data_IF_207336326009
#
_entry.id   IF_207336326009
#
_cell.length_a   1.000
_cell.length_b   1.000
_cell.length_c   1.000
_cell.angle_alpha   90.00
_cell.angle_beta   90.00
_cell.angle_gamma   90.00
#
_symmetry.space_group_name_H-M   'P 1'
#
loop_
_entity.id
_entity.type
_entity.pdbx_description
1 polymer ?
#
# COMPACT_ATOMS: atom_id res chain seq x y z
N UNK A 1 7.17 4.24 -23.71
CA UNK A 1 6.49 2.95 -24.68
C UNK A 1 6.72 2.78 -25.81
N UNK A 2 7.01 1.54 -26.68
CA UNK A 2 7.32 1.09 -27.73
C UNK A 2 6.32 -0.18 -27.73
N UNK A 3 6.09 -0.53 -29.34
CA UNK A 3 4.76 -1.39 -29.87
C UNK A 3 5.30 -2.03 -31.00
N UNK A 4 5.51 -3.22 -30.95
CA UNK A 4 5.56 -3.91 -31.85
C UNK A 4 4.44 -4.61 -32.60
N UNK A 5 4.46 -4.70 -33.89
CA UNK A 5 2.92 -5.08 -34.54
C UNK A 5 3.22 -6.79 -34.81
N UNK A 6 2.05 -7.53 -34.16
CA UNK A 6 2.09 -8.68 -34.18
C UNK A 6 0.83 -9.20 -34.88
N UNK A 7 1.24 -10.15 -35.90
CA UNK A 7 0.02 -10.94 -36.75
C UNK A 7 -0.51 -12.51 -36.35
N UNK A 8 -1.37 -12.34 -35.76
CA UNK A 8 -1.96 -13.76 -35.60
C UNK A 8 -1.98 -14.75 -36.80
N UNK A 9 -2.09 -13.93 -37.92
CA UNK A 9 -1.87 -15.87 -39.11
C UNK A 9 -0.10 -16.17 -39.10
N UNK A 10 0.21 -15.52 -38.68
CA UNK A 10 1.78 -15.63 -38.86
C UNK A 10 2.99 -16.39 -37.42
N UNK A 11 2.02 -16.92 -36.75
CA UNK A 11 1.89 -17.52 -35.43
C UNK A 11 1.85 -18.91 -36.05
N UNK A 12 3.45 -19.79 -35.39
CA UNK A 12 3.48 -21.41 -35.27
C UNK A 12 1.88 -21.72 -35.05
N UNK A 13 1.42 -23.25 -35.85
CA UNK A 13 0.23 -23.70 -35.96
C UNK A 13 -0.19 -24.36 -34.28
N UNK A 14 -1.13 -23.65 -33.68
CA UNK A 14 -1.53 -24.18 -32.40
C UNK A 14 -1.12 -22.89 -31.56
N UNK A 15 0.06 -22.30 -31.84
CA UNK A 15 0.05 -20.81 -30.82
C UNK A 15 -1.27 -19.46 -30.97
N UNK A 16 -1.80 -19.79 -29.41
CA UNK A 16 -2.64 -17.99 -30.17
C UNK A 16 -1.95 -17.28 -29.09
N UNK A 17 -1.18 -16.22 -29.22
CA UNK A 17 -0.87 -15.03 -28.40
C UNK A 17 -2.31 -13.98 -28.16
N UNK A 18 -2.19 -14.18 -26.78
CA UNK A 18 -3.63 -13.49 -26.45
C UNK A 18 -3.04 -12.23 -25.05
N UNK A 19 -4.28 -11.53 -25.77
CA UNK A 19 -3.85 -10.41 -24.76
C UNK A 19 -3.64 -10.61 -23.16
N UNK A 20 -2.72 -9.58 -22.69
CA UNK A 20 -2.31 -9.78 -21.37
C UNK A 20 -3.90 -9.15 -20.44
N UNK A 21 -4.46 -8.05 -20.38
CA UNK A 21 -5.68 -7.50 -19.78
C UNK A 21 -6.82 -8.52 -20.02
N UNK A 22 -7.41 -8.74 -21.24
CA UNK A 22 -8.80 -9.31 -21.77
C UNK A 22 -8.40 -10.65 -22.30
N UNK A 23 -8.00 -11.47 -22.35
CA UNK A 23 -7.52 -12.39 -23.26
C UNK A 23 -7.64 -12.99 -24.63
N UNK A 24 -8.34 -11.66 -25.50
CA UNK A 24 -8.63 -11.86 -26.86
C UNK A 24 -7.48 -11.51 -27.75
N UNK A 25 -7.93 -11.99 -28.60
CA UNK A 25 -6.69 -12.44 -29.67
C UNK A 25 -5.58 -10.85 -29.83
N UNK A 26 -4.07 -10.87 -29.73
CA UNK A 26 -3.00 -9.96 -29.46
C UNK A 26 -2.88 -9.51 -30.95
N UNK A 27 -2.44 -8.68 -31.30
CA UNK A 27 -1.80 -7.90 -32.54
C UNK A 27 -0.58 -7.05 -32.34
N UNK A 28 -0.27 -6.78 -31.17
CA UNK A 28 0.56 -6.04 -30.65
C UNK A 28 1.22 -6.49 -29.42
N UNK A 29 2.85 -6.69 -29.44
CA UNK A 29 3.92 -6.91 -28.58
C UNK A 29 4.71 -5.41 -27.53
N UNK A 30 4.87 -6.36 -26.46
CA UNK A 30 5.42 -5.26 -25.98
C UNK A 30 7.18 -5.02 -26.81
N UNK A 31 7.58 -4.02 -27.16
CA UNK A 31 9.09 -4.14 -27.56
C UNK A 31 10.03 -4.52 -27.11
N UNK A 32 10.03 -3.86 -25.72
CA UNK A 32 11.08 -4.80 -24.48
C UNK A 32 11.00 -5.60 -24.63
N UNK A 33 10.08 -6.57 -23.72
CA UNK A 33 10.65 -8.02 -23.22
C UNK A 33 10.01 -8.57 -24.13
N UNK A 34 9.20 -8.27 -25.26
CA UNK A 34 9.47 -9.30 -26.69
C UNK A 34 8.23 -10.93 -26.13
N UNK A 35 7.67 -10.69 -24.80
CA UNK A 35 7.16 -11.99 -24.09
C UNK A 35 5.70 -11.18 -23.86
N UNK A 36 5.31 -10.48 -23.85
CA UNK A 36 4.01 -10.00 -23.30
C UNK A 36 3.30 -9.17 -24.72
N UNK A 37 1.54 -9.31 -24.47
CA UNK A 37 1.00 -9.57 -26.11
C UNK A 37 -0.20 -8.36 -25.65
N UNK A 38 -0.85 -7.69 -26.54
CA UNK A 38 -1.85 -6.88 -26.25
C UNK A 38 -3.16 -6.97 -27.66
N UNK A 39 -4.21 -6.83 -27.36
CA UNK A 39 -5.01 -6.54 -28.44
C UNK A 39 -4.95 -4.92 -29.21
N UNK A 40 -4.30 -3.84 -28.26
CA UNK A 40 -4.47 -2.91 -29.11
C UNK A 40 -3.62 -2.13 -28.19
N UNK A 41 -3.32 -0.88 -28.12
CA UNK A 41 -2.46 0.08 -27.77
C UNK A 41 -2.64 0.67 -26.67
N UNK A 42 -4.06 0.89 -26.28
CA UNK A 42 -4.84 1.40 -24.67
C UNK A 42 -4.58 -0.08 -24.04
N UNK A 43 -4.75 -1.22 -24.30
CA UNK A 43 -4.39 -1.97 -23.44
C UNK A 43 -2.80 -2.51 -22.88
N UNK A 44 -2.04 -1.89 -24.01
CA UNK A 44 -0.58 -1.93 -23.85
C UNK A 44 -0.52 -0.85 -23.37
N UNK A 45 -1.26 -0.05 -22.65
CA UNK A 45 -0.53 1.53 -21.96
C UNK A 45 -1.24 1.20 -20.51
N UNK A 46 -2.42 0.72 -20.22
CA UNK A 46 -3.20 0.05 -18.90
C UNK A 46 -2.32 -0.56 -18.12
N UNK A 47 -1.67 -1.40 -19.11
CA UNK A 47 -0.71 -2.69 -18.17
C UNK A 47 0.40 -1.70 -18.08
N UNK A 48 0.96 -0.87 -19.16
CA UNK A 48 2.03 -0.25 -18.52
C UNK A 48 2.22 0.64 -17.47
N UNK A 49 1.04 1.89 -17.20
CA UNK A 49 1.05 2.37 -16.25
C UNK A 49 0.34 1.79 -15.06
N UNK A 50 -0.31 0.66 -15.03
CA UNK A 50 -0.34 -0.14 -13.95
C UNK A 50 0.52 -1.21 -13.03
N UNK A 51 1.50 -1.61 -14.24
CA UNK A 51 2.23 -2.92 -13.39
C UNK A 51 3.25 -3.10 -15.11
N UNK A 52 3.64 -2.95 -15.93
CA UNK A 52 3.62 -3.28 -16.91
C UNK A 52 6.11 -3.20 -16.92
N UNK A 53 5.71 -1.86 -16.72
CA UNK A 53 6.74 -1.06 -16.64
C UNK A 53 8.24 -1.88 -15.24
N UNK A 54 7.53 -2.13 -14.37
CA UNK A 54 7.98 -3.13 -13.07
C UNK A 54 8.18 -4.18 -13.46
N UNK A 55 7.66 -4.95 -13.98
CA UNK A 55 7.68 -6.47 -14.07
C UNK A 55 8.61 -6.87 -15.74
N UNK A 56 8.47 -5.67 -16.56
CA UNK A 56 8.45 -6.43 -18.08
C UNK A 56 10.14 -6.82 -18.23
N UNK A 57 11.08 -6.36 -17.46
CA UNK A 57 12.32 -7.41 -17.40
C UNK A 57 12.09 -9.01 -16.51
N UNK A 58 11.50 -8.45 -16.12
CA UNK A 58 11.23 -10.40 -14.75
C UNK A 58 10.59 -11.04 -15.57
N UNK A 59 9.85 -10.59 -16.52
CA UNK A 59 9.05 -11.68 -17.31
C UNK A 59 9.81 -12.14 -18.18
N UNK A 60 10.37 -11.80 -18.94
CA UNK A 60 11.66 -12.93 -19.91
C UNK A 60 11.73 -14.08 -19.60
N UNK A 61 12.58 -14.28 -18.18
CA UNK A 61 13.24 -15.82 -17.82
C UNK A 61 11.63 -16.53 -17.14
N UNK A 62 11.04 -15.89 -17.14
CA UNK A 62 9.55 -16.82 -16.51
C UNK A 62 8.96 -17.36 -18.06
N UNK A 63 8.78 -16.78 -19.10
CA UNK A 63 7.95 -16.66 -20.31
C UNK A 63 8.85 -17.08 -21.34
N UNK A 64 9.74 -17.50 -21.19
CA UNK A 64 10.81 -17.74 -22.12
C UNK A 64 11.09 -19.25 -22.07
N UNK A 65 11.24 -20.45 -22.80
CA UNK A 65 11.51 -21.56 -22.77
C UNK A 65 12.72 -21.86 -22.35
N UNK A 66 13.26 -22.79 -21.20
CA UNK A 66 14.85 -23.09 -21.01
C UNK A 66 15.36 -23.70 -22.27
N UNK A 67 16.56 -23.28 -22.18
CA UNK A 67 17.04 -24.10 -23.35
C UNK A 67 17.57 -25.24 -22.95
N UNK A 68 18.04 -26.21 -23.90
CA UNK A 68 17.64 -27.95 -23.72
C UNK A 68 18.60 -28.08 -22.32
N UNK A 69 17.70 -28.91 -21.13
CA UNK A 69 18.62 -29.28 -19.66
C UNK A 69 18.54 -30.39 -19.93
N UNK A 70 20.15 -31.12 -19.46
CA UNK A 70 20.44 -32.32 -19.61
C UNK A 70 20.22 -32.98 -18.42
N UNK A 71 20.61 -32.84 -17.41
CA UNK A 71 20.40 -33.52 -16.06
C UNK A 71 19.02 -32.81 -15.40
N UNK A 72 18.66 -34.24 -14.69
CA UNK A 72 17.51 -33.90 -13.64
C UNK A 72 17.65 -33.08 -12.10
N UNK A 73 19.25 -32.86 -11.96
CA UNK A 73 19.50 -31.40 -11.00
C UNK A 73 19.10 -29.96 -11.32
N UNK A 74 19.74 -29.76 -12.86
CA UNK A 74 19.57 -28.48 -13.19
C UNK A 74 18.05 -28.70 -13.67
N UNK A 75 17.20 -29.29 -13.91
CA UNK A 75 15.18 -29.45 -13.63
C UNK A 75 15.06 -28.54 -12.99
N UNK A 76 15.22 -29.85 -11.71
CA UNK A 76 14.36 -29.38 -10.15
C UNK A 76 15.39 -28.06 -9.91
N UNK A 77 16.28 -27.96 -9.98
CA UNK A 77 16.68 -26.18 -9.45
C UNK A 77 16.25 -24.86 -10.44
N UNK A 78 16.09 -25.27 -11.93
CA UNK A 78 15.35 -24.39 -12.47
C UNK A 78 14.12 -24.20 -12.11
N UNK A 79 13.64 -25.47 -12.03
CA UNK A 79 11.95 -25.39 -11.42
C UNK A 79 11.64 -24.76 -9.88
N UNK A 80 12.69 -24.87 -9.30
CA UNK A 80 12.91 -24.09 -7.90
C UNK A 80 13.05 -22.14 -7.96
N UNK A 81 14.03 -22.27 -9.07
CA UNK A 81 14.04 -20.50 -9.60
C UNK A 81 12.71 -20.15 -9.85
N UNK A 82 12.27 -21.02 -10.75
CA UNK A 82 11.31 -20.24 -11.86
C UNK A 82 9.79 -20.08 -10.71
N UNK A 83 9.99 -20.60 -9.93
CA UNK A 83 8.39 -20.90 -8.55
C UNK A 83 8.85 -19.51 -7.88
N UNK A 84 10.60 -19.25 -7.59
CA UNK A 84 11.11 -17.99 -6.47
C UNK A 84 10.35 -17.05 -7.41
N UNK A 85 10.70 -17.20 -8.91
CA UNK A 85 10.65 -15.57 -9.54
C UNK A 85 9.15 -15.48 -9.61
N UNK A 86 7.89 -16.41 -9.54
CA UNK A 86 7.00 -16.40 -9.63
C UNK A 86 6.35 -15.65 -8.29
N UNK A 87 6.39 -16.07 -7.09
CA UNK A 87 6.22 -15.88 -6.33
C UNK A 87 7.47 -14.32 -5.67
N UNK A 88 7.98 -14.11 -6.10
CA UNK A 88 8.94 -12.56 -6.17
C UNK A 88 7.64 -11.85 -6.76
N UNK A 89 7.10 -11.94 -7.82
CA UNK A 89 5.97 -11.28 -8.85
C UNK A 89 5.35 -11.35 -7.96
N UNK A 90 4.75 -12.44 -7.45
CA UNK A 90 3.14 -11.80 -7.05
C UNK A 90 3.08 -10.79 -6.03
N UNK A 91 4.21 -10.98 -5.27
CA UNK A 91 4.29 -9.86 -3.98
C UNK A 91 4.50 -8.42 -4.82
N UNK A 92 5.51 -8.31 -5.83
CA UNK A 92 5.84 -7.31 -6.18
C UNK A 92 4.40 -6.74 -7.06
N UNK A 93 3.71 -7.32 -7.54
CA UNK A 93 2.43 -7.02 -8.38
C UNK A 93 0.75 -6.74 -7.09
N UNK A 94 0.84 -7.23 -5.90
CA UNK A 94 0.28 -6.97 -5.31
C UNK A 94 0.69 -5.92 -4.30
N UNK A 95 1.31 -5.58 -3.96
CA UNK A 95 2.10 -4.06 -3.42
C UNK A 95 2.19 -2.69 -3.92
N UNK A 96 2.16 -2.96 -5.61
CA UNK A 96 2.19 -2.22 -6.18
C UNK A 96 0.27 -1.77 -6.83
N UNK A 97 -0.53 -2.73 -6.75
CA UNK A 97 -1.47 -2.70 -6.84
C UNK A 97 -2.02 -1.83 -6.17
N UNK A 98 -2.23 -2.36 -4.72
CA UNK A 98 -2.14 -1.81 -3.11
C UNK A 98 -1.80 -0.10 -2.87
N UNK A 99 -0.89 -0.12 -3.23
CA UNK A 99 -0.50 1.30 -3.32
C UNK A 99 -0.95 1.93 -4.35
N UNK A 100 -1.28 2.07 -5.72
CA UNK A 100 -2.14 2.57 -6.45
C UNK A 100 -3.92 2.44 -6.30
N UNK A 101 -4.83 1.45 -5.73
CA UNK A 101 -6.15 1.98 -4.11
C UNK A 101 -5.87 2.77 -3.38
N UNK A 102 -5.03 2.99 -2.96
CA UNK A 102 -4.54 3.72 -1.91
C UNK A 102 -4.63 5.45 -2.75
N UNK A 103 -3.86 5.73 -3.30
CA UNK A 103 -3.44 6.80 -4.31
C UNK A 103 -5.58 6.86 -4.97
N UNK A 104 -6.16 6.10 -5.07
CA UNK A 104 -7.44 6.22 -5.72
C UNK A 104 -7.68 6.00 -6.96
N UNK A 105 -6.25 5.51 -7.79
CA UNK A 105 -6.14 5.18 -8.78
C UNK A 105 -7.08 3.66 -9.22
N UNK A 106 -8.06 3.61 -9.31
CA UNK A 106 -8.43 1.95 -9.45
C UNK A 106 -8.54 1.43 -10.74
N UNK A 107 -8.27 1.61 -11.96
CA UNK A 107 -8.66 1.27 -12.98
C UNK A 107 -6.68 1.13 -13.18
N UNK A 108 -5.84 2.03 -13.03
CA UNK A 108 -4.38 1.29 -12.86
C UNK A 108 -3.86 0.49 -12.21
N UNK A 109 -4.54 0.05 -10.68
CA UNK A 109 -4.42 -1.07 -10.01
C UNK A 109 -5.14 -2.82 -10.64
N UNK A 110 -5.82 -2.67 -11.57
CA UNK A 110 -6.41 -3.47 -11.96
C UNK A 110 -5.14 -4.50 -12.88
N UNK A 111 -4.21 -4.32 -13.83
CA UNK A 111 -3.24 -4.96 -14.61
C UNK A 111 -2.30 -6.00 -13.20
N UNK A 112 -2.08 -5.01 -12.20
CA UNK A 112 -0.82 -5.22 -11.14
C UNK A 112 -2.18 -6.46 -10.20
N UNK A 113 -3.36 -6.40 -9.87
CA UNK A 113 -3.93 -7.25 -9.05
C UNK A 113 -4.45 -8.30 -9.99
N UNK A 114 -4.05 -8.29 -11.45
CA UNK A 114 -4.47 -9.48 -12.58
C UNK A 114 -3.45 -10.42 -12.84
N UNK A 115 -2.27 -9.65 -12.68
CA UNK A 115 -0.87 -10.29 -12.99
C UNK A 115 -0.49 -11.28 -11.81
N UNK A 116 -0.97 -10.77 -10.60
CA UNK A 116 -0.77 -11.28 -9.04
C UNK A 116 -1.05 -12.66 -9.23
N UNK A 117 -2.72 -12.24 -9.53
CA UNK A 117 -3.83 -13.67 -9.47
C UNK A 117 -3.19 -14.74 -10.41
N UNK A 118 -2.90 -14.06 -11.46
CA UNK A 118 -2.71 -15.17 -12.88
C UNK A 118 -0.98 -15.66 -12.10
N UNK A 119 -0.03 -15.47 -11.66
CA UNK A 119 0.99 -16.34 -11.06
C UNK A 119 0.70 -16.98 -9.92
N UNK A 120 -0.23 -16.46 -9.14
CA UNK A 120 -0.94 -17.04 -7.53
C UNK A 120 -1.59 -18.35 -8.17
N UNK A 121 -2.20 -18.28 -8.88
CA UNK A 121 -2.42 -19.59 -9.87
C UNK A 121 -1.58 -20.43 -10.60
N UNK A 122 -0.39 -19.92 -11.22
CA UNK A 122 0.33 -21.14 -11.79
C UNK A 122 1.24 -20.89 -11.02
N UNK A 123 1.55 -21.19 -9.62
CA UNK A 123 1.96 -21.30 -8.63
C UNK A 123 1.53 -22.16 -7.61
N UNK A 124 -0.10 -21.77 -6.71
CA UNK A 124 -0.42 -22.60 -6.15
C UNK A 124 -1.89 -22.96 -6.55
N UNK A 125 -1.98 -22.83 -7.84
CA UNK A 125 -3.33 -23.58 -8.28
C UNK A 125 -4.74 -23.16 -8.00
N UNK A 126 -5.69 -23.35 -8.54
CA UNK A 126 -6.88 -22.50 -9.20
C UNK A 126 -8.10 -22.98 -7.20
N UNK A 127 -7.87 -23.49 -6.13
CA UNK A 127 -8.23 -23.68 -5.20
C UNK A 127 -7.77 -22.88 -3.72
N UNK A 128 -6.18 -22.60 -4.12
CA UNK A 128 -5.66 -22.05 -2.73
C UNK A 128 -6.20 -21.02 -2.34
N UNK A 129 -6.01 -20.50 -1.01
CA UNK A 129 -6.22 -19.46 0.01
C UNK A 129 -5.39 -18.00 -0.55
N UNK A 130 -4.44 -18.24 -1.23
CA UNK A 130 -2.86 -17.43 -1.99
C UNK A 130 -3.36 -16.60 -3.23
N UNK A 131 -4.79 -17.37 -3.48
CA UNK A 131 -5.35 -16.40 -4.39
C UNK A 131 -6.21 -15.05 -4.10
N UNK A 132 -6.76 -15.52 -2.95
CA UNK A 132 -7.87 -14.44 -1.55
C UNK A 132 -7.06 -12.97 -1.81
N UNK A 133 -5.38 -12.69 -1.37
CA UNK A 133 -5.52 -10.90 -1.77
C UNK A 133 -5.15 -10.67 -3.14
N UNK A 134 -4.97 -11.48 -4.39
CA UNK A 134 -4.95 -10.81 -5.32
C UNK A 134 -6.69 -10.52 -5.55
N UNK A 135 -7.54 -11.62 -5.61
CA UNK A 135 -9.02 -11.93 -5.48
C UNK A 135 -9.78 -10.39 -4.99
N UNK A 136 -8.94 -9.86 -3.46
CA UNK A 136 -9.58 -8.40 -2.62
C UNK A 136 -9.23 -7.55 -3.36
N UNK A 137 -8.13 -7.17 -4.15
CA UNK A 137 -7.35 -6.39 -4.82
C UNK A 137 -8.26 -5.85 -5.73
N UNK A 138 -8.74 -6.89 -6.70
CA UNK A 138 -9.77 -6.52 -7.69
C UNK A 138 -11.30 -6.30 -7.10
N UNK A 139 -11.77 -7.15 -6.37
CA UNK A 139 -12.79 -6.73 -5.81
C UNK A 139 -12.69 -4.74 -5.32
N UNK A 140 -11.83 -4.16 -4.35
CA UNK A 140 -11.17 -3.09 -4.11
C UNK A 140 -11.47 -2.18 -5.46
N UNK A 141 -10.60 -2.59 -5.80
CA UNK A 141 -10.78 -1.85 -7.77
C UNK A 141 -12.16 -2.03 -8.19
N UNK A 142 -12.92 -2.83 -8.32
CA UNK A 142 -14.16 -2.54 -8.88
C UNK A 142 -15.02 -1.86 -7.89
N UNK A 143 -15.14 -2.18 -7.24
CA UNK A 143 -15.83 -0.76 -6.28
C UNK A 143 -15.33 0.71 -6.25
N UNK A 144 -14.41 0.84 -6.40
CA UNK A 144 -13.40 2.08 -6.86
C UNK A 144 -14.47 2.78 -7.80
N UNK A 145 -14.15 1.86 -9.00
CA UNK A 145 -15.05 2.06 -10.67
C UNK A 145 -16.68 1.94 -10.15
N UNK A 146 -17.13 1.61 -9.20
CA UNK A 146 -18.88 1.31 -8.92
C UNK A 146 -19.52 0.38 -9.68
N UNK A 147 -17.96 -0.96 -9.82
CA UNK A 147 -18.46 -2.19 -10.34
C UNK A 147 -18.94 -2.86 -9.35
N UNK A 148 -20.05 -2.78 -9.03
CA UNK A 148 -20.47 -3.55 -7.63
C UNK A 148 -20.87 -5.24 -7.82
N UNK A 149 -21.47 -5.47 -9.49
CA UNK A 149 -21.28 -6.74 -9.33
C UNK A 149 -20.23 -7.44 -9.82
N UNK A 150 -19.27 -6.96 -10.37
CA UNK A 150 -17.78 -7.66 -10.69
C UNK A 150 -17.20 -7.82 -9.32
N UNK A 151 -16.95 -6.54 -7.99
CA UNK A 151 -16.79 -6.78 -6.85
C UNK A 151 -17.19 -7.80 -6.38
N UNK A 152 -18.73 -8.40 -6.21
CA UNK A 152 -19.31 -9.27 -5.54
C UNK A 152 -18.78 -10.46 -6.12
N UNK A 153 -18.61 -10.32 -7.26
CA UNK A 153 -18.04 -11.75 -7.90
C UNK A 153 -16.70 -12.63 -7.24
N UNK A 154 -16.00 -11.44 -7.04
CA UNK A 154 -14.87 -11.63 -6.34
C UNK A 154 -14.58 -11.52 -4.77
N UNK A 155 -15.43 -10.88 -4.23
CA UNK A 155 -15.84 -11.20 -2.99
C UNK A 155 -16.64 -12.86 -2.52
N UNK A 156 -17.41 -12.85 -3.20
CA UNK A 156 -17.95 -14.61 -3.40
C UNK A 156 -16.78 -15.72 -3.77
N UNK A 157 -16.16 -15.29 -4.16
CA UNK A 157 -15.09 -16.58 -4.67
C UNK A 157 -13.70 -16.24 -3.43
N UNK A 158 -13.41 -15.46 -3.32
CA UNK A 158 -12.32 -14.77 -1.84
C UNK A 158 -13.42 -15.69 -0.74
N UNK A 159 -14.21 -15.17 -0.30
CA UNK A 159 -15.07 -15.75 0.70
C UNK A 159 -15.06 -17.08 0.77
N UNK A 160 -15.66 -17.62 -0.07
CA UNK A 160 -16.15 -18.83 -0.18
C UNK A 160 -14.48 -20.01 -0.26
N UNK A 161 -13.38 -19.37 -0.85
CA UNK A 161 -12.16 -20.09 -0.78
C UNK A 161 -11.81 -20.19 0.97
N UNK A 162 -11.57 -18.89 1.63
CA UNK A 162 -11.30 -18.75 3.23
C UNK A 162 -12.48 -19.47 3.88
N UNK A 163 -13.67 -19.75 3.55
CA UNK A 163 -14.60 -20.80 4.30
C UNK A 163 -14.12 -21.75 4.52
N UNK A 164 -13.17 -22.41 3.33
CA UNK A 164 -13.21 -24.00 2.48
C UNK A 164 -11.39 -24.53 3.50
N UNK A 165 -10.70 -23.34 4.14
CA UNK A 165 -9.63 -23.21 3.93
C UNK A 165 -9.27 -23.07 5.57
N UNK A 166 -8.76 -24.54 6.84
CA UNK A 166 -9.16 -24.92 8.04
C UNK A 166 -7.35 -23.61 8.55
N UNK A 167 -6.82 -23.68 7.73
CA UNK A 167 -5.43 -23.04 7.88
C UNK A 167 -5.47 -21.29 7.09
N UNK A 168 -6.20 -21.06 7.12
CA UNK A 168 -6.41 -19.63 6.83
C UNK A 168 -6.65 -18.82 8.34
N UNK A 169 -5.22 -18.47 8.90
CA UNK A 169 -5.03 -17.46 10.19
C UNK A 169 -5.54 -16.20 10.02
N UNK A 170 -5.94 -16.14 10.67
CA UNK A 170 -6.49 -14.78 10.86
C UNK A 170 -6.59 -13.16 10.12
N UNK A 171 -5.00 -13.27 9.33
CA UNK A 171 -4.11 -12.35 8.79
C UNK A 171 -5.46 -11.99 7.40
N UNK A 172 -5.85 -13.01 6.59
CA UNK A 172 -6.65 -12.75 5.53
C UNK A 172 -7.92 -12.42 5.95
N UNK A 173 -8.53 -12.53 7.18
CA UNK A 173 -10.00 -12.43 7.19
C UNK A 173 -10.35 -11.26 7.46
N UNK A 174 -9.79 -10.54 8.16
CA UNK A 174 -9.74 -9.18 8.31
C UNK A 174 -9.82 -8.11 6.70
N UNK A 175 -8.98 -8.70 5.90
CA UNK A 175 -9.25 -7.78 5.01
C UNK A 175 -9.92 -7.75 3.92
N UNK A 176 -10.84 -9.15 4.31
CA UNK A 176 -12.06 -9.89 3.39
C UNK A 176 -13.33 -9.44 4.00
N UNK A 177 -13.35 -9.32 5.20
CA UNK A 177 -14.67 -8.56 6.09
C UNK A 177 -14.54 -6.74 5.73
N UNK A 178 -13.21 -6.40 5.70
CA UNK A 178 -12.70 -4.79 5.10
C UNK A 178 -13.61 -4.80 4.08
N UNK A 179 -13.47 -5.51 3.15
CA UNK A 179 -13.81 -5.74 1.78
C UNK A 179 -14.75 -5.54 1.26
N UNK A 180 -15.40 -6.70 2.13
CA UNK A 180 -17.08 -6.77 2.01
C UNK A 180 -17.72 -5.16 2.53
N UNK A 181 -17.59 -4.95 4.05
CA UNK A 181 -17.74 -3.39 4.28
C UNK A 181 -17.59 -2.36 3.23
N UNK A 182 -16.52 -2.49 2.67
CA UNK A 182 -16.42 -1.37 1.63
C UNK A 182 -17.59 -1.30 0.34
N UNK A 183 -17.92 -2.95 0.24
CA UNK A 183 -19.03 -3.03 -0.90
C UNK A 183 -20.61 -2.75 -0.28
N UNK A 184 -20.44 -3.17 1.21
CA UNK A 184 -21.80 -2.30 1.21
C UNK A 184 -22.15 -1.04 1.43
N UNK A 185 -20.43 -0.36 2.02
CA UNK A 185 -20.83 1.29 2.31
C UNK A 185 -21.16 1.64 0.52
N UNK A 186 -20.70 1.47 -0.29
CA UNK A 186 -20.72 1.39 -1.85
C UNK A 186 -22.77 1.46 -2.09
N UNK A 187 -22.94 0.04 -1.40
CA UNK A 187 -24.21 0.10 -2.22
C UNK A 187 -25.28 0.88 -0.84
N UNK A 188 -24.96 1.62 -0.35
CA UNK A 188 -25.60 2.78 0.96
C UNK A 188 -26.39 1.57 1.86
N UNK A 189 -25.89 0.35 2.07
CA UNK A 189 -26.33 -0.21 3.54
C UNK A 189 -25.21 -0.06 4.49
N UNK A 190 -25.44 1.21 5.17
CA UNK A 190 -24.44 1.55 6.41
C UNK A 190 -24.29 0.48 7.78
N UNK A 191 -25.72 -0.40 7.46
CA UNK A 191 -26.20 -1.37 9.00
C UNK A 191 -25.16 -2.42 8.75
N UNK A 192 -25.18 -3.26 7.62
CA UNK A 192 -23.98 -4.10 6.94
C UNK A 192 -22.84 -3.76 7.12
N UNK A 193 -22.26 -2.70 6.76
CA UNK A 193 -21.34 -2.04 6.17
C UNK A 193 -20.74 -2.05 7.84
N UNK A 194 -21.11 -1.14 8.70
CA UNK A 194 -20.78 -1.41 10.12
C UNK A 194 -20.62 -3.11 10.78
N UNK A 195 -21.01 -3.59 10.22
CA UNK A 195 -21.42 -4.92 11.24
C UNK A 195 -19.93 -5.78 10.39
N UNK A 196 -20.13 -5.42 9.25
CA UNK A 196 -18.41 -5.97 8.57
C UNK A 196 -17.39 -5.31 9.06
N UNK A 197 -17.18 -3.85 9.02
CA UNK A 197 -16.27 -3.31 9.40
C UNK A 197 -16.07 -3.74 11.21
N UNK A 198 -16.50 -4.25 12.01
CA UNK A 198 -16.32 -4.49 13.46
C UNK A 198 -15.88 -5.91 12.83
N UNK A 199 -16.13 -6.66 12.40
CA UNK A 199 -15.40 -8.12 12.23
C UNK A 199 -13.85 -7.59 11.67
N UNK A 200 -13.85 -6.94 11.05
CA UNK A 200 -12.46 -6.44 10.31
C UNK A 200 -11.72 -5.78 11.46
N UNK A 201 -12.46 -5.33 12.41
CA UNK A 201 -11.40 -4.77 13.51
C UNK A 201 -11.33 -5.88 14.55
N UNK A 202 -12.11 -6.60 14.73
CA UNK A 202 -11.93 -7.96 15.84
C UNK A 202 -10.49 -9.21 14.81
N UNK A 203 -10.53 -9.25 13.80
CA UNK A 203 -9.83 -10.03 13.24
C UNK A 203 -8.53 -9.74 13.50
N UNK A 204 -8.67 -8.10 13.10
CA UNK A 204 -6.89 -7.43 13.16
C UNK A 204 -6.60 -7.28 14.16
N UNK A 205 -7.57 -6.75 15.32
CA UNK A 205 -7.10 -6.87 16.36
C UNK A 205 -6.27 -8.42 17.15
N UNK A 206 -6.78 -8.97 16.38
CA UNK A 206 -6.61 -10.47 17.13
C UNK A 206 -5.09 -10.87 16.48
N UNK A 207 -4.34 -10.46 15.55
CA UNK A 207 -3.51 -10.96 14.96
C UNK A 207 -2.22 -9.70 15.36
N UNK A 208 -2.43 -8.34 15.44
CA UNK A 208 -1.91 -7.34 15.22
C UNK A 208 -1.33 -6.42 16.26
N UNK A 209 -2.84 -6.61 17.07
CA UNK A 209 -3.49 -5.54 18.39
C UNK A 209 -3.96 -4.25 18.06
N UNK A 210 -4.98 -4.14 19.03
CA UNK A 210 -6.01 -2.83 18.98
C UNK A 210 -5.19 -1.33 18.38
N UNK A 211 -3.51 -1.38 18.58
CA UNK A 211 -2.76 0.10 18.40
C UNK A 211 -2.07 -0.14 16.95
N UNK A 212 -2.61 -1.07 16.23
CA UNK A 212 -1.61 -1.62 15.04
C UNK A 212 -2.24 -0.59 13.62
N UNK A 213 -1.19 -0.20 13.09
CA UNK A 213 -1.81 0.52 11.63
C UNK A 213 -2.55 -0.49 10.89
N UNK A 214 -2.36 -1.53 10.69
CA UNK A 214 -3.14 -2.90 10.13
C UNK A 214 -4.19 -2.73 10.51
N UNK A 215 -5.10 -2.32 11.91
CA UNK A 215 -6.44 -2.16 12.50
C UNK A 215 -6.67 -0.67 12.29
N UNK A 216 -5.79 -0.09 11.63
CA UNK A 216 -6.28 1.64 11.99
C UNK A 216 -7.24 2.01 10.70
N UNK A 217 -7.21 0.72 9.20
CA UNK A 217 -7.78 0.84 8.75
C UNK A 217 -9.60 0.96 8.54
N UNK A 218 -9.61 -0.27 9.42
CA UNK A 218 -10.96 -0.75 9.82
C UNK A 218 -11.61 0.42 10.99
N UNK A 219 -10.89 1.02 11.46
CA UNK A 219 -11.29 2.34 12.72
C UNK A 219 -12.10 3.11 11.32
N UNK A 220 -10.65 3.50 10.71
CA UNK A 220 -10.88 4.67 9.03
C UNK A 220 -12.47 4.04 8.70
N UNK A 221 -12.30 3.12 8.25
CA UNK A 221 -13.81 3.12 7.02
C UNK A 221 -15.06 3.32 7.98
N UNK A 222 -14.95 2.41 9.40
CA UNK A 222 -16.37 2.48 10.72
C UNK A 222 -16.21 3.59 10.62
N UNK A 223 -15.58 4.74 10.94
CA UNK A 223 -15.87 6.73 11.17
C UNK A 223 -16.26 6.78 9.87
N UNK A 224 -15.77 6.44 8.92
CA UNK A 224 -16.73 7.23 7.57
C UNK A 224 -17.83 6.79 7.52
N UNK A 225 -18.42 5.86 7.73
CA UNK A 225 -19.72 5.23 7.91
C UNK A 225 -20.29 6.47 8.75
N UNK A 226 -19.86 6.32 9.85
CA UNK A 226 -20.78 7.10 11.25
C UNK A 226 -21.00 8.87 10.96
N UNK A 227 -19.68 9.09 10.05
CA UNK A 227 -19.87 10.68 9.47
C UNK A 227 -21.12 10.15 8.37
N UNK A 228 -20.65 9.70 7.70
CA UNK A 228 -22.12 9.87 6.50
C UNK A 228 -23.32 9.90 7.18
N UNK A 229 -23.63 8.96 8.36
CA UNK A 229 -25.21 8.66 9.31
C UNK A 229 -25.22 9.67 10.20
N UNK A 230 -24.37 11.25 10.16
CA UNK A 230 -24.28 11.99 10.93
C UNK A 230 -23.88 11.98 12.47
N UNK A 231 -23.70 10.54 13.05
CA UNK A 231 -23.25 11.02 14.32
C UNK A 231 -21.22 11.22 14.43
N UNK A 232 -21.48 12.53 14.66
CA UNK A 232 -19.93 13.13 14.61
C UNK A 232 -19.31 12.54 15.77
N UNK A 233 -19.72 12.78 16.96
CA UNK A 233 -19.03 12.40 17.61
C UNK A 233 -18.67 10.70 17.90
N UNK A 234 -19.16 9.77 17.29
CA UNK A 234 -18.62 8.49 16.82
C UNK A 234 -17.28 8.85 16.30
N UNK A 235 -17.93 9.44 15.42
CA UNK A 235 -16.76 9.45 13.67
C UNK A 235 -15.65 10.02 14.28
N UNK A 236 -15.38 11.28 15.32
CA UNK A 236 -14.46 11.76 15.79
C UNK A 236 -13.83 11.20 16.65
N UNK A 237 -14.43 10.34 17.69
CA UNK A 237 -13.55 9.61 18.25
C UNK A 237 -12.62 8.64 17.71
N UNK A 238 -13.34 7.78 16.66
CA UNK A 238 -13.09 6.76 15.65
C UNK A 238 -11.83 7.61 15.20
N UNK A 239 -11.79 8.44 14.51
CA UNK A 239 -10.48 9.64 13.32
C UNK A 239 -9.62 9.72 14.54
N UNK A 240 -10.08 10.52 16.07
CA UNK A 240 -8.88 10.54 16.86
C UNK A 240 -8.06 9.00 17.23
N UNK A 241 -8.30 7.81 17.20
CA UNK A 241 -8.06 6.71 17.70
C UNK A 241 -6.70 6.35 16.45
N UNK A 242 -7.66 6.61 15.14
CA UNK A 242 -7.08 6.20 13.78
C UNK A 242 -5.13 7.42 13.82
N UNK A 243 -5.85 8.50 14.12
CA UNK A 243 -4.25 9.26 14.28
C UNK A 243 -3.81 9.34 15.10
N UNK A 244 -4.28 8.83 16.36
CA UNK A 244 -3.03 8.36 17.57
C UNK A 244 -2.28 6.68 17.04
N UNK A 245 -2.59 6.13 16.77
CA UNK A 245 -2.25 4.91 15.74
C UNK A 245 -0.84 5.06 15.00
N UNK A 246 -1.28 6.29 13.96
CA UNK A 246 -0.38 6.85 12.92
C UNK A 246 0.66 7.15 13.50
N UNK A 247 0.62 8.31 14.32
CA UNK A 247 1.17 9.16 15.61
C UNK A 247 2.44 8.38 16.14
N UNK A 248 1.68 7.47 16.72
CA UNK A 248 2.65 6.35 17.67
C UNK A 248 3.63 6.08 16.65
N UNK A 249 3.24 5.21 15.65
CA UNK A 249 3.91 4.68 14.87
C UNK A 249 4.79 5.03 14.04
N UNK A 250 4.49 6.62 12.92
CA UNK A 250 5.56 7.23 12.81
C UNK A 250 6.44 7.28 13.82
N UNK A 251 6.33 7.77 14.82
CA UNK A 251 7.10 8.74 16.03
C UNK A 251 8.33 7.99 16.16
N UNK A 252 7.98 6.72 16.50
CA UNK A 252 8.50 5.84 16.53
C UNK A 252 9.84 5.25 15.37
N UNK A 253 9.18 5.76 14.62
CA UNK A 253 10.01 5.12 12.79
C UNK A 253 11.04 6.45 12.71
N UNK A 254 10.83 7.72 13.28
CA UNK A 254 11.15 9.08 13.04
C UNK A 254 12.43 9.14 13.99
N UNK A 255 12.19 8.48 15.65
CA UNK A 255 13.17 9.00 16.79
C UNK A 255 14.01 7.56 16.44
N UNK A 256 14.12 6.35 15.48
CA UNK A 256 14.50 5.10 14.97
C UNK A 256 15.79 6.06 13.90
N UNK A 257 15.42 6.35 12.83
CA UNK A 257 16.04 7.27 11.65
C UNK A 257 17.30 8.60 12.46
N UNK A 258 16.20 8.61 13.34
CA UNK A 258 17.49 9.81 14.04
C UNK A 258 18.39 9.20 14.99
N UNK A 259 18.25 7.92 15.50
CA UNK A 259 19.14 7.09 16.56
C UNK A 259 19.98 6.59 15.25
N UNK A 260 19.97 5.86 14.19
CA UNK A 260 20.50 5.39 13.09
C UNK A 260 21.65 6.36 12.76
N UNK A 261 21.51 7.91 12.85
CA UNK A 261 22.01 9.11 12.59
C UNK A 261 22.89 9.37 13.44
N UNK A 262 22.67 9.77 14.21
CA UNK A 262 23.44 9.52 15.65
C UNK A 262 24.65 8.28 15.48
N UNK A 263 24.49 6.91 15.14
CA UNK A 263 25.26 6.05 15.24
C UNK A 263 26.31 6.61 14.15
N UNK A 264 25.67 6.61 12.81
CA UNK A 264 26.65 6.85 11.72
C UNK A 264 27.62 8.02 12.11
N UNK A 265 26.78 9.35 12.82
CA UNK A 265 27.79 10.53 12.96
C UNK A 265 28.82 9.85 14.48
N UNK A 266 28.84 8.97 14.93
CA UNK A 266 29.37 8.76 15.97
C UNK A 266 29.39 9.27 17.46
N UNK A 267 28.42 9.80 17.46
CA UNK A 267 27.89 10.70 18.18
C UNK A 267 26.71 9.55 19.66
N UNK A 268 26.55 8.22 18.87
CA UNK A 268 26.04 8.00 19.82
C UNK A 268 26.15 6.32 19.54
N UNK A 269 26.54 5.19 20.14
CA UNK A 269 26.41 3.78 19.76
C UNK A 269 24.83 2.77 19.88
N UNK A 270 24.64 2.18 19.20
CA UNK A 270 23.55 1.13 19.18
C UNK A 270 23.77 0.06 20.31
N UNK A 271 22.63 -0.37 21.29
CA UNK A 271 22.99 -0.75 22.34
C UNK A 271 23.36 -2.70 21.51
N UNK A 272 24.18 -3.53 22.57
CA UNK A 272 24.17 -4.77 22.44
C UNK A 272 23.23 -5.47 21.77
N UNK A 273 22.71 -6.24 20.42
CA UNK A 273 21.54 -6.48 20.50
C UNK A 273 20.77 -5.94 19.02
N UNK A 274 21.18 -4.71 19.08
CA UNK A 274 19.82 -3.91 18.26
C UNK A 274 19.94 -4.15 16.76
N UNK A 275 19.21 -4.80 16.18
CA UNK A 275 18.90 -5.06 14.82
C UNK A 275 19.04 -4.06 13.95
N UNK A 276 19.57 -3.29 13.12
CA UNK A 276 19.54 -2.40 12.46
C UNK A 276 18.78 -3.28 11.40
N UNK A 277 17.20 -2.43 11.25
CA UNK A 277 16.22 -3.03 10.27
C UNK A 277 15.55 -1.45 9.24
N UNK A 278 16.25 -1.78 7.74
CA UNK A 278 15.98 -0.63 6.94
C UNK A 278 14.07 -0.10 6.81
N UNK A 279 14.18 1.49 6.82
CA UNK A 279 12.66 1.56 6.40
C UNK A 279 11.83 0.85 5.85
N UNK A 280 12.51 0.85 4.89
CA UNK A 280 11.10 0.09 3.59
C UNK A 280 11.04 -1.54 3.97
N UNK A 281 11.51 -1.90 4.69
CA UNK A 281 11.06 -3.41 5.75
C UNK A 281 10.12 -2.98 6.21
N UNK A 282 9.99 -2.43 7.13
CA UNK A 282 8.61 -1.89 8.29
C UNK A 282 8.06 -0.75 7.55
N UNK A 283 7.99 0.09 7.10
CA UNK A 283 6.92 0.69 6.05
C UNK A 283 7.03 1.07 4.65
N UNK A 284 6.14 -0.20 4.07
CA UNK A 284 6.35 -0.24 2.96
C UNK A 284 5.82 0.57 1.86
N UNK A 285 6.00 0.45 1.02
CA UNK A 285 5.43 1.43 -0.63
C UNK A 285 3.68 2.02 -0.23
N UNK A 286 3.10 0.67 -0.48
CA UNK A 286 1.56 0.79 0.17
C UNK A 286 1.32 0.58 1.19
N UNK A 287 1.57 0.91 2.20
CA UNK A 287 1.09 1.81 3.58
C UNK A 287 1.45 3.02 4.23
N UNK A 288 2.80 3.62 3.17
CA UNK A 288 3.11 5.21 2.65
C UNK A 288 1.88 5.76 1.86
N UNK A 289 0.92 4.89 0.73
CA UNK A 289 0.33 5.63 0.38
C UNK A 289 -1.22 5.24 1.36
N UNK A 290 -1.09 4.26 1.93
CA UNK A 290 -2.36 4.40 2.81
C UNK A 290 -2.36 5.50 4.28
N UNK A 291 -1.17 5.49 4.51
CA UNK A 291 -0.49 6.81 5.52
C UNK A 291 -1.01 8.40 4.97
N UNK A 292 -0.63 8.17 3.70
CA UNK A 292 -1.17 9.71 3.31
C UNK A 292 -2.73 9.38 2.76
N UNK A 293 -3.52 9.00 2.18
CA UNK A 293 -4.78 8.75 1.77
C UNK A 293 -5.45 9.01 3.39
N UNK A 294 -5.32 8.57 4.30
CA UNK A 294 -6.09 8.30 5.13
C UNK A 294 -5.78 9.57 6.24
N UNK A 295 -4.42 10.35 6.65
CA UNK A 295 -4.07 11.32 7.37
C UNK A 295 -4.64 11.98 6.83
N UNK A 296 -4.30 12.42 5.23
CA UNK A 296 -5.31 13.65 4.67
C UNK A 296 -6.69 13.40 5.15
N UNK A 297 -7.63 12.59 4.43
CA UNK A 297 -8.76 12.67 4.85
C UNK A 297 -9.22 12.99 6.01
N UNK A 298 -8.47 12.87 7.16
CA UNK A 298 -8.54 13.14 8.64
C UNK A 298 -8.76 14.61 8.86
N UNK A 299 -7.56 15.30 7.92
CA UNK A 299 -7.04 16.12 8.21
C UNK A 299 -8.54 17.12 7.45
N UNK A 300 -8.64 17.04 6.01
CA UNK A 300 -9.43 17.65 5.63
C UNK A 300 -10.80 17.59 6.13
N UNK A 301 -11.14 16.37 6.65
CA UNK A 301 -12.73 16.47 7.82
C UNK A 301 -12.36 17.14 8.75
N UNK A 302 -11.59 17.12 9.72
CA UNK A 302 -11.44 18.06 10.60
C UNK A 302 -11.84 19.90 10.54
N UNK A 303 -10.57 19.68 9.14
CA UNK A 303 -11.11 21.53 8.75
C UNK A 303 -12.55 22.25 8.54
N UNK A 304 -13.24 21.04 8.22
CA UNK A 304 -14.85 21.51 7.84
C UNK A 304 -15.14 21.84 9.49
N UNK A 305 -16.59 22.60 8.82
CA UNK A 305 -17.53 23.21 10.28
C UNK A 305 -17.38 22.45 11.29
N UNK A 306 -17.55 21.18 11.17
CA UNK A 306 -18.82 20.02 11.91
C UNK A 306 -18.05 19.14 12.67
N UNK A 307 -16.53 19.28 12.50
CA UNK A 307 -16.09 18.67 13.86
C UNK A 307 -15.36 19.16 14.57
N UNK A 308 -15.36 18.90 16.13
CA UNK A 308 -14.55 19.59 17.17
C UNK A 308 -13.03 19.83 16.91
N UNK A 309 -12.87 21.42 16.93
CA UNK A 309 -11.53 21.38 16.25
C UNK A 309 -9.94 21.45 18.00
N UNK A 310 -10.59 21.25 19.40
CA UNK A 310 -9.68 21.58 19.93
C UNK A 310 -8.83 20.58 20.20
N UNK A 311 -7.35 21.28 19.92
CA UNK A 311 -6.07 20.40 19.44
C UNK A 311 -6.13 19.33 18.45
N UNK A 312 -7.18 18.77 18.37
CA UNK A 312 -7.04 17.17 17.25
C UNK A 312 -6.68 18.03 16.06
N UNK A 313 -6.63 19.00 15.46
CA UNK A 313 -5.82 19.46 14.30
C UNK A 313 -4.63 19.79 14.35
N UNK A 314 -4.21 19.94 15.46
CA UNK A 314 -2.26 19.95 15.71
C UNK A 314 -1.55 18.74 15.80
N UNK A 315 -2.15 17.74 16.35
CA UNK A 315 -1.66 16.37 16.48
C UNK A 315 -2.08 15.72 15.35
N UNK A 316 -2.87 15.91 14.03
CA UNK A 316 -3.00 15.45 13.01
C UNK A 316 -1.78 16.16 12.00
N UNK A 317 -1.55 17.25 12.03
CA UNK A 317 -0.48 18.48 11.74
C UNK A 317 0.71 17.82 11.65
N UNK A 318 0.89 17.25 13.49
CA UNK A 318 2.14 16.47 13.81
C UNK A 318 2.16 15.03 12.94
N UNK A 319 1.29 14.58 13.23
CA UNK A 319 1.84 12.86 12.30
C UNK A 319 2.05 13.64 11.06
N UNK A 320 1.36 14.39 10.03
CA UNK A 320 1.59 14.49 8.89
C UNK A 320 3.19 14.88 8.67
N UNK A 321 3.59 15.93 9.54
CA UNK A 321 5.06 16.47 9.23
C UNK A 321 5.95 15.29 9.60
N UNK A 322 5.56 14.41 10.76
CA UNK A 322 6.08 13.13 10.86
C UNK A 322 6.35 12.18 9.86
N UNK A 323 5.39 12.29 8.74
CA UNK A 323 4.95 11.51 7.61
C UNK A 323 6.06 12.09 6.70
N UNK A 324 6.01 13.57 5.90
CA UNK A 324 7.10 14.09 5.34
C UNK A 324 8.11 14.14 5.97
N UNK A 325 8.74 14.08 6.96
CA UNK A 325 9.77 14.01 7.46
C UNK A 325 10.81 12.77 6.51
N UNK A 326 9.77 11.71 6.97
CA UNK A 326 10.39 10.12 6.69
C UNK A 326 10.67 10.18 5.34
N UNK A 327 9.85 11.02 4.21
CA UNK A 327 9.97 11.06 2.82
C UNK A 327 10.52 11.81 2.40
N UNK A 328 11.47 12.89 3.11
CA UNK A 328 12.65 13.61 2.78
C UNK A 328 11.73 14.42 2.04
N UNK A 329 10.49 14.73 2.68
CA UNK A 329 10.01 16.20 1.77
C UNK A 329 9.87 17.69 2.77
N UNK A 330 11.03 17.47 3.01
CA UNK A 330 11.34 18.71 3.91
C UNK A 330 10.18 20.03 3.65
N UNK A 331 9.94 19.97 2.75
CA UNK A 331 9.14 21.45 2.13
C UNK A 331 7.66 21.27 3.08
N UNK A 332 6.47 20.20 3.06
CA UNK A 332 5.59 19.17 3.34
C UNK A 332 5.86 19.24 5.03
N UNK A 333 7.12 18.64 5.44
CA UNK A 333 7.19 18.49 6.68
C UNK A 333 7.28 19.74 7.51
N UNK A 334 7.84 21.01 7.27
CA UNK A 334 7.84 22.18 7.81
C UNK A 334 6.88 23.00 7.91
N UNK A 335 5.69 23.09 6.96
CA UNK A 335 4.42 23.58 6.28
C UNK A 335 3.38 22.46 7.78
N UNK A 336 3.40 21.61 7.89
CA UNK A 336 2.91 20.80 9.01
C UNK A 336 3.43 20.87 10.27
N UNK A 337 4.61 20.69 10.28
CA UNK A 337 5.13 21.23 11.80
C UNK A 337 4.83 22.83 12.27
N UNK A 338 4.69 23.74 11.61
CA UNK A 338 4.44 24.95 11.79
C UNK A 338 3.21 24.93 12.38
N UNK A 339 2.28 24.26 11.44
CA UNK A 339 0.81 24.47 11.67
C UNK A 339 0.29 23.76 13.10
N UNK A 340 1.16 22.63 13.30
CA UNK A 340 0.86 21.89 14.55
C UNK A 340 1.64 22.48 15.79
N UNK A 341 2.45 23.04 15.88
CA UNK A 341 3.02 23.96 16.73
C UNK A 341 1.86 25.19 17.26
N UNK A 342 1.12 25.83 16.36
CA UNK A 342 0.18 27.34 16.21
C UNK A 342 -0.59 26.65 17.06
N UNK A 343 -1.14 25.56 16.58
CA UNK A 343 -2.22 24.78 17.62
C UNK A 343 -2.06 24.33 18.94
N UNK A 344 -0.61 23.81 19.15
CA UNK A 344 -0.18 23.22 20.48
C UNK A 344 -0.03 24.03 21.27
N UNK A 345 0.57 25.58 20.76
CA UNK A 345 0.59 26.38 22.08
C UNK A 345 -0.53 27.09 21.94
N UNK A 346 -1.83 27.06 21.33
CA UNK A 346 -3.27 27.47 22.01
C UNK A 346 -3.60 26.93 22.97
N UNK A 347 -3.22 25.38 22.92
CA UNK A 347 -3.85 24.40 24.20
C UNK A 347 -3.06 24.53 25.39
N UNK A 348 -1.71 25.31 25.67
CA UNK A 348 -1.14 25.56 26.76
C UNK A 348 -0.55 24.54 27.66
N UNK A 349 -0.72 23.14 27.13
CA UNK A 349 -0.37 22.03 27.87
C UNK A 349 0.52 20.48 27.44
N UNK A 350 1.00 20.79 26.17
CA UNK A 350 2.16 19.94 26.02
C UNK A 350 3.49 19.37 25.33
N UNK A 351 4.32 20.22 26.96
CA UNK A 351 5.95 20.22 26.20
C UNK A 351 6.15 19.15 25.65
N UNK A 352 6.11 18.11 25.65
CA UNK A 352 6.40 16.50 25.07
C UNK A 352 6.60 17.05 23.60
N UNK A 353 5.00 17.21 23.73
CA UNK A 353 4.45 17.25 21.60
C UNK A 353 5.14 18.76 21.16
N UNK A 354 5.44 19.65 22.37
CA UNK A 354 6.25 20.89 21.90
C UNK A 354 7.41 20.49 21.24
N UNK A 355 8.24 20.11 22.18
CA UNK A 355 9.13 19.55 22.25
C UNK A 355 9.96 18.81 20.81
N UNK A 356 9.06 17.64 20.23
CA UNK A 356 8.97 16.73 19.75
C UNK A 356 8.97 17.52 18.13
N UNK A 357 7.64 18.10 17.79
CA UNK A 357 7.46 19.02 16.55
C UNK A 357 8.66 20.00 16.28
N UNK A 358 9.01 20.49 17.46
CA UNK A 358 10.05 21.81 17.37
C UNK A 358 11.62 21.20 16.75
N UNK A 359 11.97 19.67 17.59
CA UNK A 359 13.11 19.13 16.63
C UNK A 359 12.82 18.83 15.43
N UNK A 360 12.05 18.24 14.96
CA UNK A 360 11.55 17.82 13.74
C UNK A 360 11.48 19.36 12.41
N UNK A 361 10.94 20.41 13.38
CA UNK A 361 10.91 21.31 11.97
C UNK A 361 12.51 22.09 12.20
N UNK A 362 13.46 22.38 13.43
CA UNK A 362 14.50 22.25 13.18
C UNK A 362 15.55 21.56 12.38
N UNK A 363 15.77 20.31 12.13
CA UNK A 363 16.01 19.41 11.07
C UNK A 363 15.72 19.57 9.72
N UNK A 364 14.45 19.88 9.59
CA UNK A 364 13.99 20.07 8.49
C UNK A 364 14.15 21.34 7.84
N UNK A 365 14.30 22.37 8.31
CA UNK A 365 15.02 23.99 7.87
C UNK A 365 16.27 23.70 8.00
N UNK A 366 17.04 23.00 8.77
CA UNK A 366 18.17 22.73 8.63
C UNK A 366 18.65 21.95 6.93
N UNK A 367 17.94 20.77 6.45
CA UNK A 367 18.05 20.66 5.21
C UNK A 367 17.60 20.82 4.13
N UNK A 368 16.76 21.81 4.73
CA UNK A 368 16.26 23.26 3.33
C UNK A 368 17.49 24.04 3.15
N UNK A 369 17.91 23.96 4.21
CA UNK A 369 19.25 25.43 3.67
C UNK A 369 20.65 25.01 3.20
N UNK A 370 20.34 23.89 2.66
CA UNK A 370 21.85 23.47 1.32
C UNK A 370 21.15 23.53 0.17
N UNK A 371 22.51 23.80 -0.33
CA UNK A 371 22.20 23.81 -1.96
C UNK A 371 21.27 22.86 -2.96
N UNK A 372 20.26 23.25 -3.57
CA UNK A 372 19.65 22.15 -4.28
C UNK A 372 17.88 21.99 -3.83
N UNK A 373 17.95 22.75 -2.32
CA UNK A 373 16.97 22.04 -1.79
C UNK A 373 16.59 20.66 -1.46
N UNK A 374 17.50 19.70 -1.85
CA UNK A 374 17.48 18.18 -1.60
C UNK A 374 19.22 18.54 -0.56
N UNK A 375 19.00 19.25 0.56
CA UNK A 375 19.66 19.06 1.62
C UNK A 375 20.59 17.78 1.75
N UNK A 376 22.04 17.80 1.90
CA UNK A 376 22.77 16.35 2.36
C UNK A 376 21.42 15.33 3.40
N UNK A 377 20.49 14.23 3.13
CA UNK A 377 19.90 13.51 3.85
C UNK A 377 20.19 13.83 5.17
N UNK A 378 19.17 14.38 5.96
CA UNK A 378 19.02 14.88 7.24
C UNK A 378 20.04 14.39 8.56
N UNK A 379 20.67 14.33 8.14
CA UNK A 379 21.97 13.15 8.34
C UNK A 379 23.55 13.52 7.97
N UNK A 380 23.67 14.53 7.61
CA UNK A 380 24.94 14.88 6.97
C UNK A 380 25.24 16.29 8.21
N UNK A 381 24.41 16.89 9.05
CA UNK A 381 25.02 17.87 10.07
C UNK A 381 25.87 17.05 10.81
N UNK A 382 25.81 15.50 11.21
CA UNK A 382 26.71 14.54 12.30
C UNK A 382 28.33 15.15 11.33
N UNK A 383 28.54 15.31 10.28
CA UNK A 383 29.67 15.74 9.98
C UNK A 383 30.75 16.48 9.87
N UNK A 384 29.88 17.43 10.36
CA UNK A 384 30.60 18.77 10.75
C UNK A 384 31.24 19.09 11.94
N UNK A 385 31.59 18.73 12.85
CA UNK A 385 32.17 18.93 14.17
C UNK A 385 33.90 17.91 14.22
#
# INVERSE_FOLDING_TARGET
MLSTPVYPLSNPKGVKLQCEMCQKTAYVMCSQCRVTYYCDVAHQEADWNGIHEKICQLLIPIRTAPTFLSSAKERKHNEEQMIQRQKHLINLTRIVAQKLLFEGKHEEAIPGALQSLRFANAVYGNTSAELVPSQLLLAEASIGLGQLDEAEDYLSQAHWTVMRTTECVTAIQYKLYRNLGLLYTAKCDNEKALWYFADDIYHATQVFGAADIRTAGGYFHMANVFYRMKKMDIADSLYSEVTNIWNTFLGELVETEIQKTLWKAGLSSPEPGTTIVDLEDVFDDAQEAEAVQVLHAIFDLRNQEYLPKQGKIGKIAETLAMLYFLFLDFKKAVEYAKLALEDSQLLLHNEKAIGSITRILEMAEKALSYPGGKGPSPYAWANSC
#
